data_IF_312466007990
#
_entry.id   IF_312466007990
#
_cell.length_a   1.000
_cell.length_b   1.000
_cell.length_c   1.000
_cell.angle_alpha   90.00
_cell.angle_beta   90.00
_cell.angle_gamma   90.00
#
_symmetry.space_group_name_H-M   'P 1'
#
loop_
_entity.id
_entity.type
_entity.pdbx_description
1 polymer ?
#
# COMPACT_ATOMS: atom_id res chain seq x y z
N UNK A 1 48.35 -9.42 -6.43
CA UNK A 1 47.69 -8.89 -4.86
C UNK A 1 47.61 -7.32 -5.35
N UNK A 2 46.15 -6.94 -5.35
CA UNK A 2 45.27 -6.05 -4.66
C UNK A 2 45.44 -5.09 -5.52
N UNK A 3 44.29 -5.34 -6.66
CA UNK A 3 43.81 -3.74 -7.31
C UNK A 3 43.42 -2.63 -6.79
N UNK A 4 43.87 -1.62 -7.25
CA UNK A 4 43.51 -0.16 -6.49
C UNK A 4 42.05 0.03 -7.06
N UNK A 5 41.42 0.24 -5.73
CA UNK A 5 40.04 0.42 -6.21
C UNK A 5 39.80 1.72 -6.25
N UNK A 6 39.42 2.43 -7.00
CA UNK A 6 38.97 3.92 -7.39
C UNK A 6 37.98 4.42 -6.22
N UNK A 7 38.48 4.81 -4.64
CA UNK A 7 37.58 5.44 -4.09
C UNK A 7 36.46 6.77 -4.66
N UNK A 8 35.38 6.32 -4.75
CA UNK A 8 34.63 6.79 -5.42
C UNK A 8 34.11 8.44 -4.53
N UNK A 9 34.49 9.20 -5.49
CA UNK A 9 34.55 10.81 -4.68
C UNK A 9 33.33 11.24 -4.90
N UNK A 10 32.60 11.22 -3.47
CA UNK A 10 30.97 11.74 -2.98
C UNK A 10 31.52 13.22 -2.68
N UNK A 11 30.54 14.31 -3.63
CA UNK A 11 31.41 15.14 -3.12
C UNK A 11 30.07 15.50 -2.05
N UNK A 12 30.82 16.09 -1.02
CA UNK A 12 29.99 16.80 0.33
C UNK A 12 29.60 17.93 -0.08
N UNK A 13 28.24 17.97 -0.61
CA UNK A 13 27.36 18.96 -0.48
C UNK A 13 27.68 19.87 0.83
N UNK A 14 28.64 20.88 0.61
CA UNK A 14 28.63 21.63 1.73
C UNK A 14 27.13 22.26 2.15
N UNK A 15 27.15 22.00 3.33
CA UNK A 15 25.31 22.43 3.90
C UNK A 15 24.93 23.95 3.89
N UNK A 16 23.87 23.68 3.11
CA UNK A 16 22.90 25.05 3.08
C UNK A 16 22.56 24.95 4.39
N UNK A 17 22.75 25.82 5.49
CA UNK A 17 22.76 26.48 6.74
C UNK A 17 21.44 27.00 6.69
N UNK A 18 20.21 26.55 6.42
CA UNK A 18 18.89 26.61 6.45
C UNK A 18 18.82 27.45 7.87
N UNK A 19 18.97 28.62 8.06
CA UNK A 19 18.60 28.61 9.44
C UNK A 19 17.16 28.37 10.08
N UNK A 20 17.18 27.18 10.35
CA UNK A 20 16.59 26.38 11.93
C UNK A 20 15.77 27.63 13.00
N UNK A 21 15.39 28.49 12.87
CA UNK A 21 15.02 29.59 13.61
C UNK A 21 14.38 28.26 14.39
N UNK A 22 14.36 28.35 15.72
CA UNK A 22 14.22 27.52 16.91
C UNK A 22 12.29 26.80 16.61
N UNK A 23 12.39 25.90 15.97
CA UNK A 23 10.99 24.84 15.50
C UNK A 23 10.47 24.42 16.89
N UNK A 24 11.04 23.81 17.98
CA UNK A 24 10.25 23.31 18.49
C UNK A 24 9.37 24.41 19.53
N UNK A 25 10.17 26.10 19.84
CA UNK A 25 9.54 26.66 20.48
C UNK A 25 7.92 27.47 19.84
N UNK A 26 7.76 27.67 18.32
CA UNK A 26 7.23 27.91 17.26
C UNK A 26 6.20 26.87 17.08
N UNK A 27 6.18 25.47 17.27
CA UNK A 27 5.39 24.60 16.98
C UNK A 27 4.47 24.31 18.32
N UNK A 28 4.67 24.94 19.38
CA UNK A 28 4.25 24.66 20.66
C UNK A 28 3.14 26.00 20.44
N UNK A 29 3.50 26.98 20.07
CA UNK A 29 2.58 28.06 19.97
C UNK A 29 1.90 28.19 19.09
N UNK A 30 1.95 27.61 17.89
CA UNK A 30 1.07 27.35 17.03
C UNK A 30 -0.02 26.29 17.53
N UNK A 31 -0.09 25.19 18.71
CA UNK A 31 -0.95 24.43 18.97
C UNK A 31 -1.54 24.92 19.71
N UNK A 32 -1.22 25.55 20.64
CA UNK A 32 -1.97 26.36 22.02
C UNK A 32 -2.95 27.62 20.93
N UNK A 33 -2.31 28.28 19.32
CA UNK A 33 -2.96 28.87 18.94
C UNK A 33 -4.00 28.19 18.16
N UNK A 34 -3.66 27.28 17.29
CA UNK A 34 -5.36 25.93 17.15
C UNK A 34 -6.20 26.01 18.45
N UNK A 35 -5.68 25.88 19.10
CA UNK A 35 -6.91 25.52 20.21
C UNK A 35 -7.27 26.22 20.88
N UNK A 36 -7.33 27.50 20.89
CA UNK A 36 -7.66 29.00 20.79
C UNK A 36 -8.63 29.39 19.78
N UNK A 37 -8.10 29.13 18.55
CA UNK A 37 -8.96 30.33 17.67
C UNK A 37 -10.43 28.70 17.47
N UNK A 38 -9.85 27.10 17.65
CA UNK A 38 -10.92 26.07 16.86
C UNK A 38 -12.05 26.38 17.91
N UNK A 39 -12.08 26.60 19.25
CA UNK A 39 -12.73 26.75 20.18
C UNK A 39 -14.05 27.68 20.16
N UNK A 40 -14.17 28.69 19.52
CA UNK A 40 -15.11 29.51 19.20
C UNK A 40 -15.36 30.92 20.31
N UNK A 41 -14.23 30.41 21.19
CA UNK A 41 -14.55 31.56 22.65
C UNK A 41 -13.47 32.52 22.02
N UNK A 42 -12.60 32.27 21.45
CA UNK A 42 -11.61 33.81 20.67
C UNK A 42 -12.62 35.12 20.35
N UNK A 43 -13.95 34.30 19.38
CA UNK A 43 -14.14 35.62 18.61
C UNK A 43 -15.41 35.99 19.44
N UNK A 44 -16.22 35.34 20.85
CA UNK A 44 -16.59 35.78 21.68
C UNK A 44 -16.07 36.63 22.39
N UNK A 45 -14.67 36.51 22.89
CA UNK A 45 -14.29 37.61 23.74
C UNK A 45 -13.60 38.95 22.70
N UNK A 46 -13.43 38.44 21.25
CA UNK A 46 -13.12 39.78 20.65
C UNK A 46 -14.23 40.85 20.64
N UNK A 47 -15.66 40.15 20.01
CA UNK A 47 -17.08 41.03 19.89
C UNK A 47 -17.62 41.35 21.68
N UNK A 48 -17.37 40.88 22.91
CA UNK A 48 -17.84 41.55 23.93
C UNK A 48 -16.48 42.85 23.73
N UNK A 49 -15.30 42.61 24.02
CA UNK A 49 -14.65 43.58 23.61
C UNK A 49 -14.47 44.63 23.18
N UNK A 50 -15.10 44.30 21.57
CA UNK A 50 -15.14 45.36 20.87
C UNK A 50 -16.69 46.42 21.01
N UNK A 51 -17.84 45.12 21.60
CA UNK A 51 -19.30 46.07 22.01
C UNK A 51 -19.05 46.65 23.30
N UNK A 52 -18.13 46.58 23.94
CA UNK A 52 -17.61 46.94 25.68
C UNK A 52 -16.93 48.24 24.98
N UNK A 53 -15.83 48.12 24.42
CA UNK A 53 -15.63 49.77 23.94
C UNK A 53 -16.13 50.45 23.58
N UNK A 54 -17.08 50.32 22.48
CA UNK A 54 -17.91 51.25 21.61
C UNK A 54 -19.10 51.70 23.08
N UNK A 55 -19.38 50.90 23.52
CA UNK A 55 -20.40 51.29 24.96
C UNK A 55 -19.95 51.92 25.87
N UNK A 56 -18.65 51.78 26.43
CA UNK A 56 -17.95 52.45 27.06
C UNK A 56 -17.65 54.04 26.50
N UNK A 57 -17.50 54.23 25.26
CA UNK A 57 -16.71 55.68 24.14
C UNK A 57 -18.69 56.24 24.22
N UNK A 58 -19.84 55.55 23.83
CA UNK A 58 -21.40 56.42 24.41
C UNK A 58 -21.59 57.01 25.30
N UNK A 59 -21.16 55.85 26.31
CA UNK A 59 -21.61 56.49 28.36
C UNK A 59 -20.88 57.49 28.48
N UNK A 60 -19.62 57.88 28.16
CA UNK A 60 -18.34 58.73 28.65
C UNK A 60 -19.18 59.93 27.71
N UNK A 61 -19.24 59.76 26.26
CA UNK A 61 -19.97 61.47 25.75
C UNK A 61 -19.39 62.08 25.68
N UNK A 62 -19.20 63.28 26.43
CA UNK A 62 -17.99 64.24 26.88
C UNK A 62 -16.57 63.94 26.95
N UNK A 63 -16.32 62.81 27.68
CA UNK A 63 -15.18 62.68 27.98
C UNK A 63 -14.61 61.36 27.18
N UNK A 64 -15.61 61.16 25.98
CA UNK A 64 -15.13 60.00 25.02
C UNK A 64 -13.47 60.01 24.63
N UNK A 65 -13.51 58.98 25.02
CA UNK A 65 -11.73 58.35 24.40
C UNK A 65 -11.69 58.33 23.25
N UNK A 66 -12.25 58.26 22.26
CA UNK A 66 -12.62 57.97 20.72
C UNK A 66 -14.26 57.95 20.10
N UNK A 67 -14.55 59.29 19.70
CA UNK A 67 -15.13 59.51 19.23
C UNK A 67 -15.76 59.28 18.05
N UNK A 68 -16.99 58.77 17.41
CA UNK A 68 -17.38 58.48 16.44
C UNK A 68 -16.42 59.25 15.25
N UNK A 69 -15.68 58.25 14.57
CA UNK A 69 -15.98 56.77 13.79
C UNK A 69 -14.65 55.45 14.30
N UNK A 70 -14.73 56.35 15.65
CA UNK A 70 -13.67 55.19 16.29
C UNK A 70 -12.62 55.21 15.93
N UNK A 71 -11.81 56.00 15.64
CA UNK A 71 -9.43 55.90 14.99
C UNK A 71 -9.16 55.22 15.57
N UNK A 72 -9.06 54.78 17.40
CA UNK A 72 -8.35 54.36 17.83
C UNK A 72 -8.36 53.16 17.67
N UNK A 73 -10.05 52.44 17.41
CA UNK A 73 -9.97 51.15 17.49
C UNK A 73 -9.72 50.80 16.24
N UNK A 74 -9.67 51.27 15.42
CA UNK A 74 -9.44 51.20 13.66
C UNK A 74 -8.11 50.93 13.61
N UNK A 75 -7.25 51.82 14.31
CA UNK A 75 -5.69 51.98 13.94
C UNK A 75 -5.39 50.03 14.72
N UNK A 76 -6.12 49.85 15.97
CA UNK A 76 -5.44 48.92 16.77
C UNK A 76 -6.00 47.82 15.90
N UNK A 77 -6.82 47.31 15.22
CA UNK A 77 -7.36 46.68 14.43
C UNK A 77 -6.22 46.15 12.96
N UNK A 78 -5.98 47.66 12.33
CA UNK A 78 -4.73 47.85 11.52
C UNK A 78 -3.91 46.98 11.23
N UNK A 79 -3.39 47.76 12.85
CA UNK A 79 -1.71 46.74 13.38
C UNK A 79 -1.87 45.15 13.65
N UNK A 80 -3.22 45.14 14.22
CA UNK A 80 -3.56 43.31 14.91
C UNK A 80 -3.44 42.60 13.20
N UNK A 81 -3.96 43.00 12.20
CA UNK A 81 -4.22 42.22 11.08
C UNK A 81 -2.67 42.83 10.11
N UNK A 82 -1.90 43.49 10.56
CA UNK A 82 -0.73 43.78 10.26
C UNK A 82 0.38 43.24 10.69
N UNK A 83 0.14 42.37 11.69
CA UNK A 83 1.16 41.72 12.73
C UNK A 83 0.43 40.46 12.47
N UNK A 84 -0.85 39.60 12.29
CA UNK A 84 -1.10 38.53 11.82
C UNK A 84 -0.54 38.34 10.67
N UNK A 85 -0.29 38.90 9.87
CA UNK A 85 -0.36 38.51 8.08
C UNK A 85 1.70 37.47 8.50
N UNK A 86 2.20 38.14 8.96
CA UNK A 86 3.92 37.37 9.35
C UNK A 86 3.76 36.16 9.85
N UNK A 87 2.67 36.73 11.27
CA UNK A 87 2.45 34.89 12.26
C UNK A 87 1.71 33.48 11.26
N UNK A 88 1.06 34.29 10.47
CA UNK A 88 0.11 33.07 9.57
C UNK A 88 1.40 32.76 8.89
N UNK A 89 2.14 33.21 7.87
CA UNK A 89 3.01 32.99 6.87
C UNK A 89 3.94 32.40 7.77
N UNK A 90 4.60 32.40 8.85
CA UNK A 90 5.26 31.68 9.71
C UNK A 90 4.47 29.96 9.91
N UNK A 91 3.40 29.98 10.46
CA UNK A 91 2.61 29.03 10.33
C UNK A 91 1.66 28.38 9.48
N UNK A 92 2.07 29.15 7.99
CA UNK A 92 1.89 28.29 6.67
C UNK A 92 2.99 27.56 5.90
N UNK A 93 4.58 28.31 6.56
CA UNK A 93 5.07 27.63 5.84
C UNK A 93 5.49 26.41 6.21
N UNK A 94 5.63 26.10 7.70
CA UNK A 94 5.65 25.01 8.23
C UNK A 94 4.93 23.96 8.21
N UNK A 95 3.53 24.05 7.77
CA UNK A 95 2.45 23.08 7.30
C UNK A 95 3.19 22.61 5.91
N UNK A 96 3.35 23.65 4.94
CA UNK A 96 4.30 23.59 3.74
C UNK A 96 5.20 22.28 3.66
N UNK A 97 6.13 22.55 4.91
CA UNK A 97 7.07 21.52 5.01
C UNK A 97 6.89 20.02 5.47
N UNK A 98 5.74 20.04 6.16
CA UNK A 98 5.14 18.59 6.99
C UNK A 98 4.99 18.04 6.19
N UNK A 99 3.55 18.94 4.99
CA UNK A 99 3.22 18.04 4.31
C UNK A 99 3.95 17.86 2.60
N UNK A 100 4.87 18.18 2.97
CA UNK A 100 6.06 18.11 1.51
C UNK A 100 7.19 17.18 1.79
N UNK A 101 7.50 17.07 3.26
CA UNK A 101 8.24 15.53 3.84
C UNK A 101 6.74 14.34 3.89
N UNK A 102 5.68 14.76 4.18
CA UNK A 102 4.62 13.67 3.97
C UNK A 102 4.39 12.83 2.57
N UNK A 103 4.47 14.22 1.79
CA UNK A 103 4.25 13.63 0.40
C UNK A 103 5.68 12.64 -0.21
N UNK A 104 6.72 12.97 0.22
CA UNK A 104 8.18 12.41 0.02
C UNK A 104 7.91 10.77 0.65
N UNK A 105 7.67 10.69 1.46
CA UNK A 105 7.50 9.71 2.13
C UNK A 105 6.67 8.80 1.73
N UNK A 106 5.32 9.26 0.95
CA UNK A 106 4.02 8.39 0.71
C UNK A 106 4.79 7.75 -0.65
N UNK A 107 5.33 8.64 -1.26
CA UNK A 107 5.97 8.93 -2.60
C UNK A 107 7.33 7.41 -2.63
N UNK A 108 8.27 7.40 -1.76
CA UNK A 108 8.93 6.59 -1.22
C UNK A 108 8.53 4.98 -1.37
N UNK A 109 7.49 5.09 -0.20
CA UNK A 109 6.54 3.92 0.60
C UNK A 109 6.05 3.19 -0.86
N UNK A 110 5.08 4.05 -1.68
CA UNK A 110 4.14 3.47 -3.31
C UNK A 110 5.58 3.00 -4.49
N UNK A 111 6.48 3.54 -4.37
CA UNK A 111 7.69 2.88 -4.99
C UNK A 111 8.04 1.42 -4.71
N UNK A 112 8.44 1.59 -3.34
CA UNK A 112 8.88 0.46 -2.75
C UNK A 112 7.76 -0.74 -2.75
N UNK A 113 6.71 -0.38 -2.04
CA UNK A 113 5.60 -1.19 -2.55
C UNK A 113 5.19 -2.24 -3.76
N UNK A 114 5.34 -1.03 -4.90
CA UNK A 114 5.70 -1.28 -6.35
C UNK A 114 7.18 -2.31 -6.75
N UNK A 115 7.99 -1.88 -6.07
CA UNK A 115 8.77 -2.81 -6.47
C UNK A 115 8.55 -4.22 -5.83
N UNK A 116 7.99 -4.53 -4.82
CA UNK A 116 8.04 -5.79 -3.77
C UNK A 116 6.98 -6.62 -4.47
N UNK A 117 5.72 -5.86 -5.77
CA UNK A 117 4.63 -6.30 -5.87
C UNK A 117 5.59 -6.59 -7.13
N UNK A 118 6.53 -6.02 -7.77
CA UNK A 118 7.01 -6.81 -8.88
C UNK A 118 7.56 -7.97 -8.71
N UNK A 119 8.65 -7.93 -7.23
CA UNK A 119 9.08 -8.65 -7.63
C UNK A 119 8.64 -10.51 -7.08
N UNK A 120 7.65 -9.90 -6.24
CA UNK A 120 6.45 -11.40 -5.78
C UNK A 120 6.14 -11.83 -7.41
N UNK A 121 5.71 -11.05 -8.48
CA UNK A 121 4.87 -11.61 -9.81
C UNK A 121 5.44 -12.06 -10.23
N UNK A 122 7.32 -11.85 -10.75
CA UNK A 122 8.38 -12.72 -10.94
C UNK A 122 8.73 -14.41 -10.11
N UNK A 123 8.32 -13.79 -9.25
CA UNK A 123 9.16 -15.25 -7.73
C UNK A 123 7.79 -16.14 -8.18
N UNK A 124 6.36 -15.72 -8.50
CA UNK A 124 5.36 -16.19 -8.80
C UNK A 124 5.33 -16.95 -10.07
N UNK A 125 5.95 -16.03 -11.18
CA UNK A 125 5.83 -16.53 -12.29
C UNK A 125 6.78 -17.74 -12.81
N UNK A 126 8.33 -17.84 -12.04
CA UNK A 126 8.86 -18.39 -12.07
C UNK A 126 8.65 -19.86 -11.15
N UNK A 127 8.13 -19.65 -9.77
CA UNK A 127 7.29 -21.18 -9.56
C UNK A 127 6.47 -21.58 -10.20
N UNK A 128 5.54 -20.61 -10.90
CA UNK A 128 4.84 -21.27 -11.97
C UNK A 128 5.49 -22.40 -13.02
N UNK A 129 6.14 -21.31 -13.58
CA UNK A 129 7.02 -22.40 -14.67
C UNK A 129 7.71 -23.58 -14.13
N UNK A 130 8.52 -23.93 -12.58
CA UNK A 130 9.00 -24.88 -12.52
C UNK A 130 7.75 -26.08 -11.88
N UNK A 131 6.64 -25.47 -10.94
CA UNK A 131 5.84 -26.63 -10.77
C UNK A 131 4.84 -26.80 -12.39
N UNK A 132 4.74 -26.19 -13.09
CA UNK A 132 3.92 -26.58 -14.48
C UNK A 132 4.94 -27.32 -14.36
N UNK A 133 6.04 -27.58 -15.19
CA UNK A 133 6.41 -28.67 -15.66
C UNK A 133 7.20 -29.89 -15.01
N UNK A 134 6.82 -30.23 -14.03
CA UNK A 134 7.39 -31.14 -12.94
C UNK A 134 5.76 -31.90 -13.08
N UNK A 135 5.18 -31.05 -12.70
CA UNK A 135 3.57 -31.48 -12.49
C UNK A 135 2.83 -32.25 -13.64
N UNK A 136 2.75 -32.04 -14.60
CA UNK A 136 2.81 -32.15 -15.86
C UNK A 136 3.59 -33.19 -16.35
N UNK A 137 4.50 -33.33 -16.41
CA UNK A 137 5.79 -34.41 -16.71
C UNK A 137 4.73 -35.87 -15.90
N UNK A 138 4.83 -35.78 -14.95
CA UNK A 138 4.97 -37.13 -13.70
C UNK A 138 3.59 -37.27 -13.59
N UNK A 139 2.24 -36.45 -13.54
CA UNK A 139 1.39 -37.33 -14.07
C UNK A 139 0.91 -37.93 -15.50
N UNK A 140 1.30 -36.86 -16.54
CA UNK A 140 1.11 -37.52 -17.77
C UNK A 140 2.27 -38.87 -18.06
N UNK A 141 2.73 -39.08 -17.41
CA UNK A 141 3.67 -40.51 -17.17
C UNK A 141 2.91 -41.17 -16.42
N UNK A 142 2.36 -40.80 -15.54
CA UNK A 142 1.36 -41.76 -14.67
C UNK A 142 0.08 -42.55 -15.69
N UNK A 143 -0.09 -41.57 -16.20
CA UNK A 143 -1.77 -41.98 -16.62
C UNK A 143 -0.95 -42.80 -18.13
N UNK A 144 0.21 -42.43 -18.91
CA UNK A 144 0.58 -43.33 -19.99
C UNK A 144 0.92 -44.61 -19.26
N UNK A 145 1.54 -44.91 -18.62
CA UNK A 145 1.86 -46.01 -17.92
C UNK A 145 0.35 -47.03 -17.65
N UNK A 146 -0.56 -46.31 -16.51
CA UNK A 146 -1.79 -46.75 -16.37
C UNK A 146 -2.23 -47.44 -17.57
N UNK A 147 -2.41 -46.66 -18.49
CA UNK A 147 -3.34 -46.76 -19.66
C UNK A 147 -2.58 -48.39 -20.24
N UNK A 148 -0.94 -48.46 -20.52
CA UNK A 148 0.09 -49.18 -20.48
C UNK A 148 -0.33 -50.35 -20.05
N UNK A 149 -0.75 -50.35 -18.61
CA UNK A 149 -0.45 -51.44 -17.59
C UNK A 149 -2.30 -52.42 -18.19
N UNK A 150 -2.96 -51.32 -18.26
CA UNK A 150 -4.56 -51.66 -18.48
C UNK A 150 -4.97 -52.48 -20.26
N UNK A 151 -4.12 -52.16 -21.00
CA UNK A 151 -3.75 -52.25 -22.15
C UNK A 151 -3.31 -53.78 -22.07
N UNK A 152 -2.12 -53.80 -21.43
CA UNK A 152 -1.51 -55.47 -21.13
C UNK A 152 -2.69 -56.54 -20.38
N UNK A 153 -3.48 -56.21 -19.39
CA UNK A 153 -4.21 -57.16 -18.89
C UNK A 153 -5.47 -56.94 -19.73
N UNK A 154 -5.82 -56.31 -21.07
CA UNK A 154 -6.82 -56.58 -21.70
C UNK A 154 -5.98 -57.42 -23.09
N UNK A 155 -4.78 -57.23 -23.47
CA UNK A 155 -4.45 -58.19 -23.84
C UNK A 155 -4.21 -59.70 -23.56
N UNK A 156 -3.45 -59.63 -22.65
CA UNK A 156 -3.44 -61.04 -21.66
C UNK A 156 -4.79 -61.63 -21.44
N UNK A 157 -6.17 -60.91 -21.21
CA UNK A 157 -7.67 -61.39 -21.57
C UNK A 157 -7.69 -61.74 -22.47
N UNK A 158 -7.29 -61.21 -23.66
CA UNK A 158 -7.71 -61.76 -24.92
C UNK A 158 -7.22 -63.18 -25.52
N UNK A 159 -5.67 -63.31 -24.79
CA UNK A 159 -5.37 -64.51 -24.88
C UNK A 159 -5.13 -65.58 -24.19
N UNK A 160 -5.93 -65.55 -22.72
CA UNK A 160 -6.50 -66.59 -22.29
C UNK A 160 -7.67 -66.91 -23.17
N UNK A 161 -8.96 -65.91 -23.30
CA UNK A 161 -10.01 -66.71 -24.20
C UNK A 161 -9.59 -67.33 -25.82
N UNK A 162 -8.90 -66.62 -26.42
CA UNK A 162 -7.97 -67.13 -27.56
C UNK A 162 -7.69 -68.71 -27.07
N UNK A 163 -6.88 -69.39 -26.06
CA UNK A 163 -6.22 -70.29 -26.28
C UNK A 163 -7.52 -71.16 -25.20
N UNK A 164 -8.14 -70.27 -24.38
CA UNK A 164 -9.53 -71.59 -23.96
C UNK A 164 -10.51 -72.12 -24.72
N UNK A 165 -10.75 -71.12 -25.78
CA UNK A 165 -11.30 -71.28 -27.36
C UNK A 165 -10.66 -72.79 -28.37
N UNK A 166 -9.52 -72.69 -28.25
CA UNK A 166 -8.67 -73.29 -28.73
C UNK A 166 -8.89 -74.80 -28.05
N UNK A 167 -8.44 -74.35 -26.87
CA UNK A 167 -8.85 -75.90 -25.85
C UNK A 167 -10.23 -76.45 -25.94
N UNK A 168 -11.32 -75.71 -26.49
CA UNK A 168 -12.56 -76.32 -26.26
C UNK A 168 -13.30 -76.77 -27.70
N UNK A 169 -12.58 -76.14 -28.33
CA UNK A 169 -12.77 -76.39 -29.41
C UNK A 169 -11.92 -77.79 -30.29
N UNK A 170 -10.84 -78.40 -29.40
CA UNK A 170 -10.10 -79.65 -29.56
C UNK A 170 -10.94 -80.66 -28.58
N UNK A 171 -11.70 -80.33 -27.90
CA UNK A 171 -12.45 -81.07 -26.93
C UNK A 171 -13.66 -81.13 -26.90
N UNK A 172 -14.25 -80.84 -27.55
CA UNK A 172 -15.39 -80.88 -28.59
C UNK A 172 -15.15 -82.17 -29.80
N UNK A 173 -14.46 -81.54 -30.59
CA UNK A 173 -13.85 -82.22 -31.34
C UNK A 173 -13.39 -83.65 -31.17
N UNK A 174 -12.66 -84.10 -29.92
CA UNK A 174 -12.77 -85.11 -29.68
C UNK A 174 -13.70 -85.88 -28.82
N UNK A 175 -14.61 -84.96 -28.35
CA UNK A 175 -15.87 -85.63 -27.35
C UNK A 175 -16.98 -86.05 -28.88
N UNK A 176 -16.89 -85.38 -30.13
CA UNK A 176 -18.00 -85.78 -31.30
C UNK A 176 -17.32 -87.04 -31.86
N UNK A 177 -15.62 -87.54 -31.56
CA UNK A 177 -15.10 -88.91 -32.27
C UNK A 177 -15.75 -90.19 -31.35
N UNK A 178 -16.12 -90.21 -29.82
CA UNK A 178 -16.35 -90.70 -29.02
C UNK A 178 -17.80 -91.33 -29.38
N UNK A 179 -17.85 -92.74 -29.64
CA UNK A 179 -18.44 -93.98 -29.86
C UNK A 179 -19.66 -93.90 -28.36
N UNK A 180 -20.97 -93.33 -28.96
CA UNK A 180 -22.14 -93.63 -27.87
C UNK A 180 -22.22 -95.25 -27.61
N UNK A 181 -21.65 -96.16 -27.43
CA UNK A 181 -22.39 -97.17 -26.90
C UNK A 181 -23.45 -96.88 -25.69
N UNK A 182 -24.49 -97.32 -26.40
CA UNK A 182 -25.50 -97.71 -25.22
C UNK A 182 -26.95 -98.50 -25.76
N UNK A 183 -27.12 -99.61 -25.96
CA UNK A 183 -28.29 -100.44 -26.01
C UNK A 183 -28.96 -100.84 -27.55
#
# INVERSE_FOLDING_TARGET
MTDNHNRLDIPQLSGRRRRIFDTETVGRRAEVVARFLGTGKYLAYQTVFVVGWIVLNIVLARHAFDPYPFILLNLAFSTQAAYAAPLILLAQNRQENRDRVSLQEDRVRAAQTKADTEFLARELAGVRIAVGETVTRDYMRHELDEIHDTLQKINERLDHLSNSSDMQEHADSAAITAPSETS
#
